data_IF_679753450591
#
_entry.id   IF_679753450591
#
_cell.length_a   1.000
_cell.length_b   1.000
_cell.length_c   1.000
_cell.angle_alpha   90.00
_cell.angle_beta   90.00
_cell.angle_gamma   90.00
#
_symmetry.space_group_name_H-M   'P 1'
#
loop_
_entity.id
_entity.type
_entity.pdbx_description
1 polymer ?
#
# COMPACT_ATOMS: atom_id res chain seq x y z
N UNK A 1 -57.32 21.34 -6.20
CA UNK A 1 -56.82 20.10 -5.65
C UNK A 1 -56.10 18.95 -6.73
N UNK A 2 -56.75 19.06 -8.05
CA UNK A 2 -55.74 18.45 -8.98
C UNK A 2 -54.39 18.79 -9.44
N UNK A 3 -53.86 20.13 -9.34
CA UNK A 3 -52.72 20.48 -9.48
C UNK A 3 -51.65 19.94 -8.62
N UNK A 4 -51.99 19.94 -7.05
CA UNK A 4 -50.97 19.40 -5.56
C UNK A 4 -50.78 18.37 -6.23
N UNK A 5 -51.99 16.99 -6.15
CA UNK A 5 -52.10 15.57 -6.43
C UNK A 5 -50.80 15.84 -7.69
N UNK A 6 -50.69 15.98 -9.06
CA UNK A 6 -50.02 15.58 -9.67
C UNK A 6 -47.95 15.98 -9.69
N UNK A 7 -48.19 17.40 -9.21
CA UNK A 7 -46.87 17.59 -8.20
C UNK A 7 -46.49 16.42 -7.36
N UNK A 8 -47.22 16.09 -6.63
CA UNK A 8 -46.80 15.22 -5.41
C UNK A 8 -46.49 13.89 -6.02
N UNK A 9 -47.27 13.36 -6.53
CA UNK A 9 -46.76 11.94 -7.78
C UNK A 9 -45.84 12.20 -8.45
N UNK A 10 -45.57 12.95 -9.04
CA UNK A 10 -43.61 13.22 -9.79
C UNK A 10 -43.11 13.34 -8.71
N UNK A 11 -43.24 14.10 -7.45
CA UNK A 11 -42.16 13.78 -6.51
C UNK A 11 -41.79 12.88 -5.99
N UNK A 12 -42.89 11.53 -5.98
CA UNK A 12 -42.71 10.44 -5.11
C UNK A 12 -41.90 9.44 -6.73
N UNK A 13 -42.38 9.31 -7.58
CA UNK A 13 -41.66 9.02 -8.98
C UNK A 13 -40.05 9.26 -9.35
N UNK A 14 -39.88 10.75 -8.85
CA UNK A 14 -38.31 10.87 -8.85
C UNK A 14 -37.29 10.15 -7.35
N UNK A 15 -38.33 10.43 -6.51
CA UNK A 15 -37.72 9.65 -5.21
C UNK A 15 -37.70 8.04 -5.58
N UNK A 16 -38.63 7.65 -5.77
CA UNK A 16 -38.17 6.23 -6.28
C UNK A 16 -37.56 5.48 -7.13
N UNK A 17 -36.83 6.16 -8.33
CA UNK A 17 -35.63 6.71 -8.58
C UNK A 17 -33.93 6.96 -7.95
N UNK A 18 -34.41 7.80 -7.60
CA UNK A 18 -33.26 7.59 -6.45
C UNK A 18 -33.39 6.95 -5.90
N UNK A 19 -33.82 5.90 -5.17
CA UNK A 19 -34.02 4.94 -4.53
C UNK A 19 -33.48 3.61 -5.09
N UNK A 20 -33.87 3.59 -6.09
CA UNK A 20 -33.72 2.62 -7.12
C UNK A 20 -31.88 2.86 -7.68
N UNK A 21 -31.49 4.06 -8.18
CA UNK A 21 -30.27 4.00 -8.24
C UNK A 21 -29.41 4.13 -6.96
N UNK A 22 -29.90 3.90 -5.98
CA UNK A 22 -28.76 4.22 -4.79
C UNK A 22 -29.02 2.87 -4.35
N UNK A 23 -29.59 1.82 -4.38
CA UNK A 23 -29.59 0.14 -3.95
C UNK A 23 -28.49 -0.62 -5.24
N UNK A 24 -29.19 0.17 -6.61
CA UNK A 24 -28.14 -0.46 -7.95
C UNK A 24 -26.69 0.00 -7.59
N UNK A 25 -26.08 1.04 -6.83
CA UNK A 25 -25.01 1.32 -6.51
C UNK A 25 -24.33 0.53 -5.61
N UNK A 26 -25.07 0.37 -4.46
CA UNK A 26 -24.53 -0.26 -3.55
C UNK A 26 -24.54 -1.99 -3.14
N UNK A 27 -25.48 -2.63 -4.17
CA UNK A 27 -25.49 -3.54 -4.26
C UNK A 27 -25.41 -4.99 -5.53
N UNK A 28 -25.66 -3.80 -6.84
CA UNK A 28 -25.10 -4.46 -8.08
C UNK A 28 -23.78 -4.52 -7.80
N UNK A 29 -23.19 -6.33 -8.36
CA UNK A 29 -21.74 -6.44 -8.51
C UNK A 29 -20.89 -6.11 -9.46
N UNK A 30 -21.76 -5.43 -10.51
CA UNK A 30 -20.78 -4.73 -11.87
C UNK A 30 -20.69 -3.50 -11.26
N UNK A 31 -21.40 -2.33 -10.46
CA UNK A 31 -20.98 -1.09 -9.97
C UNK A 31 -20.35 -0.88 -8.62
N UNK A 32 -21.02 -1.99 -7.78
CA UNK A 32 -20.03 -1.73 -6.68
C UNK A 32 -18.68 -1.98 -6.13
N UNK A 33 -18.05 -2.49 -7.21
CA UNK A 33 -16.65 -2.82 -7.57
C UNK A 33 -15.73 -1.79 -8.49
N UNK A 34 -16.68 -0.96 -8.52
CA UNK A 34 -16.08 0.37 -9.70
C UNK A 34 -15.77 1.40 -8.74
N UNK A 35 -14.02 2.15 -9.29
CA UNK A 35 -13.48 2.70 -8.46
C UNK A 35 -14.31 4.45 -8.16
N UNK A 36 -15.06 4.72 -8.88
CA UNK A 36 -15.89 6.02 -9.24
C UNK A 36 -17.05 6.05 -8.49
N UNK A 37 -17.33 4.73 -7.88
CA UNK A 37 -18.50 4.20 -6.97
C UNK A 37 -18.70 5.37 -5.79
N UNK A 38 -19.33 6.63 -6.16
CA UNK A 38 -19.40 7.17 -4.32
C UNK A 38 -19.70 5.83 -2.98
N UNK A 39 -20.82 4.64 -3.35
CA UNK A 39 -20.84 3.81 -2.00
C UNK A 39 -19.74 2.61 -2.41
N UNK A 40 -18.79 2.81 -3.10
CA UNK A 40 -17.58 1.93 -3.01
C UNK A 40 -16.77 1.91 -1.78
N UNK A 41 -17.45 0.46 -1.09
CA UNK A 41 -16.51 0.20 0.08
C UNK A 41 -15.47 -0.66 -0.21
N UNK A 42 -13.90 0.11 0.30
CA UNK A 42 -12.64 -0.77 0.09
C UNK A 42 -12.87 -1.82 0.90
N UNK A 43 -13.00 -2.87 0.37
CA UNK A 43 -12.90 -4.36 0.45
C UNK A 43 -11.92 -4.98 0.50
N UNK A 44 -10.76 -5.13 0.43
CA UNK A 44 -10.20 -5.82 0.10
C UNK A 44 -10.09 -6.97 -0.45
N UNK A 45 -10.73 -7.53 -2.07
CA UNK A 45 -10.68 -8.54 -2.30
C UNK A 45 -9.68 -9.87 -2.47
N UNK A 46 -9.32 -10.28 -1.21
CA UNK A 46 -8.86 -11.03 -1.27
C UNK A 46 -8.32 -12.64 -0.90
N UNK A 47 -8.72 -13.54 -1.96
CA UNK A 47 -8.65 -14.77 -1.67
C UNK A 47 -7.40 -14.84 -0.70
N UNK A 48 -7.49 -15.44 0.71
CA UNK A 48 -6.61 -15.51 1.59
C UNK A 48 -6.29 -16.51 1.26
N UNK A 49 -4.73 -16.88 0.62
CA UNK A 49 -3.85 -17.92 0.82
C UNK A 49 -3.43 -17.88 2.96
N UNK A 50 -3.18 -19.13 3.28
CA UNK A 50 -3.83 -19.00 4.58
C UNK A 50 -2.34 -19.14 5.41
N UNK A 51 -1.03 -18.49 4.83
CA UNK A 51 -0.19 -17.89 5.30
C UNK A 51 0.66 -16.70 4.99
N UNK A 52 -0.74 -15.53 4.65
CA UNK A 52 0.08 -13.85 5.10
C UNK A 52 0.23 -13.48 6.55
N UNK A 53 1.25 -13.21 7.05
CA UNK A 53 0.80 -12.56 8.40
C UNK A 53 -0.34 -11.09 8.38
N UNK A 54 -1.04 -11.68 9.30
CA UNK A 54 -2.08 -10.72 9.49
C UNK A 54 -1.55 -9.27 9.89
N UNK A 55 -1.96 -8.47 9.19
CA UNK A 55 -2.22 -7.07 8.84
C UNK A 55 -2.99 -6.20 10.05
N UNK A 56 -2.55 -5.79 10.87
CA UNK A 56 -3.19 -4.98 12.18
C UNK A 56 -3.92 -3.62 11.96
N UNK A 57 -4.74 -3.27 12.11
CA UNK A 57 -5.61 -2.29 12.80
C UNK A 57 -5.27 -0.99 11.16
N UNK A 58 -5.74 -1.77 9.99
CA UNK A 58 -5.99 -1.06 8.22
C UNK A 58 -4.62 -0.48 8.17
N UNK A 59 -2.92 -1.08 8.30
CA UNK A 59 -1.75 -0.96 7.69
C UNK A 59 -1.57 -1.94 6.85
N UNK A 60 -1.32 -1.28 6.03
CA UNK A 60 -1.22 -2.60 4.49
C UNK A 60 0.09 -3.24 4.23
N UNK A 61 0.74 -3.34 5.82
CA UNK A 61 2.12 -3.84 5.99
C UNK A 61 2.53 -5.06 7.33
N UNK A 62 3.26 -5.59 7.07
CA UNK A 62 3.78 -6.71 8.52
C UNK A 62 4.93 -5.91 9.14
N UNK A 63 5.63 -5.66 10.45
CA UNK A 63 6.48 -5.22 10.61
C UNK A 63 7.25 -6.89 10.77
N UNK A 64 8.38 -6.64 10.57
CA UNK A 64 9.38 -7.92 10.95
C UNK A 64 10.71 -7.01 11.43
N UNK A 65 11.28 -8.11 11.75
CA UNK A 65 12.70 -7.95 12.69
C UNK A 65 14.17 -7.40 11.56
N UNK A 66 14.36 -6.15 11.67
CA UNK A 66 15.50 -6.02 11.15
C UNK A 66 16.56 -7.33 10.31
N UNK A 67 16.55 -7.84 9.50
CA UNK A 67 17.78 -8.89 9.53
C UNK A 67 18.76 -8.23 8.48
N UNK A 68 18.48 -6.91 7.67
CA UNK A 68 19.34 -6.30 6.61
C UNK A 68 20.78 -6.05 7.03
N UNK A 69 20.86 -4.81 8.37
CA UNK A 69 21.76 -5.21 8.73
C UNK A 69 22.17 -5.46 9.90
N UNK A 70 22.15 -6.52 10.76
CA UNK A 70 22.47 -7.60 11.51
C UNK A 70 23.83 -7.25 12.73
N UNK A 71 23.66 -6.92 13.49
CA UNK A 71 24.73 -6.25 14.17
C UNK A 71 25.65 -4.84 14.50
N UNK A 72 24.94 -4.29 13.18
CA UNK A 72 25.32 -2.56 13.59
C UNK A 72 24.88 -2.21 14.33
N UNK A 73 25.26 -1.07 15.25
CA UNK A 73 24.90 -0.14 16.14
C UNK A 73 24.08 0.62 15.58
N UNK A 74 22.54 1.13 16.33
CA UNK A 74 21.72 1.39 15.64
C UNK A 74 22.14 2.73 14.83
N UNK A 75 22.49 3.43 15.82
CA UNK A 75 23.31 5.28 15.18
C UNK A 75 24.06 4.81 14.13
N UNK A 76 24.72 4.19 13.75
CA UNK A 76 25.53 4.00 12.62
C UNK A 76 25.32 3.52 11.37
N UNK A 77 23.94 2.73 11.46
CA UNK A 77 23.56 1.93 10.34
C UNK A 77 23.90 2.75 9.21
N UNK A 78 23.28 3.78 9.39
CA UNK A 78 23.77 5.05 7.48
C UNK A 78 24.91 5.05 7.05
N UNK A 79 25.68 5.13 8.15
CA UNK A 79 27.47 5.07 7.72
C UNK A 79 27.63 3.90 7.77
N UNK A 80 27.10 2.89 8.01
CA UNK A 80 27.87 1.87 7.49
C UNK A 80 27.47 1.49 6.26
N UNK A 81 25.91 1.27 6.15
CA UNK A 81 25.58 1.34 4.84
C UNK A 81 25.90 2.07 3.72
N UNK A 82 26.11 3.38 4.16
CA UNK A 82 26.84 4.44 2.41
C UNK A 82 28.64 3.31 2.32
N UNK A 83 28.85 3.11 3.30
CA UNK A 83 30.64 2.48 2.94
C UNK A 83 30.37 1.09 2.18
N UNK A 84 29.26 0.46 2.56
CA UNK A 84 29.12 -0.98 2.04
C UNK A 84 29.15 -0.60 0.37
N UNK A 85 29.18 -1.74 -0.38
CA UNK A 85 29.07 -2.17 -1.81
C UNK A 85 27.80 -2.45 -2.19
N UNK A 86 27.00 -1.29 -3.11
CA UNK A 86 25.60 -1.93 -3.06
C UNK A 86 25.16 -2.91 -3.49
N UNK A 87 25.73 -3.08 -4.84
CA UNK A 87 26.01 -4.55 -5.58
C UNK A 87 26.13 -5.87 -4.45
N UNK A 88 27.25 -5.48 -3.93
CA UNK A 88 27.22 -7.04 -3.12
C UNK A 88 26.00 -6.93 -1.46
N UNK A 89 25.61 -5.81 -1.36
CA UNK A 89 25.06 -5.82 -0.41
C UNK A 89 23.53 -6.45 -0.65
N UNK A 90 22.87 -5.66 -2.13
CA UNK A 90 21.74 -6.21 -2.74
C UNK A 90 21.90 -7.62 -2.51
N UNK A 91 23.07 -8.42 -3.11
CA UNK A 91 23.18 -9.76 -3.17
C UNK A 91 23.61 -10.13 -1.96
N UNK A 92 23.51 -10.44 -0.59
CA UNK A 92 23.48 -10.73 0.34
C UNK A 92 22.41 -10.69 1.31
N UNK A 93 21.63 -9.46 1.25
CA UNK A 93 20.23 -9.04 1.52
C UNK A 93 18.92 -9.76 1.26
N UNK A 94 19.43 -10.38 -0.07
CA UNK A 94 18.53 -10.87 -1.08
C UNK A 94 17.45 -9.86 -1.89
N UNK A 95 17.83 -8.62 -2.12
CA UNK A 95 17.66 -7.65 -2.51
C UNK A 95 17.53 -7.68 -4.56
N UNK A 96 16.65 -7.73 -5.20
CA UNK A 96 16.35 -8.11 -6.58
C UNK A 96 16.42 -6.01 -6.73
N UNK A 97 15.64 -5.17 -6.42
CA UNK A 97 15.72 -3.97 -7.05
C UNK A 97 15.77 -3.32 -4.73
N UNK A 98 16.49 -2.40 -5.57
CA UNK A 98 16.77 -1.13 -4.09
C UNK A 98 16.89 -0.04 -4.74
N UNK A 99 16.37 1.03 -3.55
CA UNK A 99 16.38 2.17 -3.69
C UNK A 99 16.81 2.85 -2.33
N UNK A 100 17.33 4.48 -1.95
CA UNK A 100 17.63 4.50 -1.02
C UNK A 100 18.25 6.10 -0.86
N UNK A 101 17.44 6.97 0.35
CA UNK A 101 18.38 8.15 0.51
C UNK A 101 18.59 7.94 1.99
N UNK A 102 19.10 9.51 2.61
CA UNK A 102 19.62 9.77 3.28
C UNK A 102 18.47 8.95 4.96
N UNK A 103 17.51 8.77 5.09
CA UNK A 103 16.87 8.52 6.00
C UNK A 103 16.32 7.04 5.70
N UNK A 104 16.02 6.65 4.75
CA UNK A 104 15.65 5.11 4.35
C UNK A 104 15.89 4.32 2.99
N UNK A 105 15.85 2.98 2.91
CA UNK A 105 16.00 2.22 2.04
C UNK A 105 14.84 1.72 1.54
N UNK A 106 14.41 1.60 0.48
CA UNK A 106 13.27 0.85 0.00
C UNK A 106 13.85 -0.32 -0.74
N UNK A 107 13.31 -1.55 -0.86
CA UNK A 107 13.72 -2.36 -1.68
C UNK A 107 12.53 -3.89 -1.63
N UNK A 108 12.77 -4.40 -2.94
CA UNK A 108 12.01 -5.69 -3.50
C UNK A 108 13.19 -6.44 -3.09
N UNK A 109 12.27 -7.83 -2.27
CA UNK A 109 12.64 -8.83 -1.92
C UNK A 109 12.10 -10.04 -2.06
N UNK A 110 12.67 -11.12 -3.34
CA UNK A 110 11.18 -11.61 -3.65
C UNK A 110 10.14 -11.14 -4.68
N UNK A 111 8.71 -11.55 -3.81
CA UNK A 111 7.67 -11.31 -4.25
C UNK A 111 6.99 -10.17 -3.42
N UNK A 112 7.94 -9.73 -2.46
CA UNK A 112 7.37 -8.43 -1.73
C UNK A 112 8.69 -7.47 -1.72
N UNK A 113 7.85 -6.53 -0.82
CA UNK A 113 8.83 -5.05 -1.12
C UNK A 113 8.77 -4.72 0.00
N UNK A 114 10.31 -4.01 0.45
CA UNK A 114 9.85 -3.56 1.91
C UNK A 114 10.39 -2.24 2.22
N UNK A 115 10.52 -1.58 3.21
CA UNK A 115 10.71 -0.16 3.58
C UNK A 115 11.59 -0.21 5.22
N UNK A 116 12.78 -0.27 5.23
CA UNK A 116 13.72 0.16 6.20
C UNK A 116 14.01 1.44 6.56
N UNK A 117 13.99 2.25 7.81
CA UNK A 117 14.41 3.12 8.09
C UNK A 117 15.67 3.22 8.50
N UNK A 118 16.75 4.23 8.86
CA UNK A 118 17.95 3.54 9.14
C UNK A 118 17.73 4.19 10.83
N UNK A 119 18.17 2.71 11.09
CA UNK A 119 19.02 2.66 12.80
C UNK A 119 17.44 2.42 13.52
N UNK A 120 16.61 2.00 12.72
CA UNK A 120 15.26 1.02 13.59
C UNK A 120 16.13 -0.39 13.21
N UNK A 121 15.04 -1.01 14.48
CA UNK A 121 15.57 -2.60 15.05
C UNK A 121 14.38 -2.95 14.17
N UNK A 122 13.32 -2.75 12.94
CA UNK A 122 12.34 -3.20 12.21
C UNK A 122 12.17 -2.91 10.82
N UNK A 123 11.86 -3.76 10.22
CA UNK A 123 11.24 -3.52 8.44
C UNK A 123 9.99 -3.73 8.63
N UNK A 124 9.15 -2.47 7.42
CA UNK A 124 7.97 -2.44 7.26
C UNK A 124 7.84 -3.36 5.93
N UNK A 125 7.32 -4.39 5.78
CA UNK A 125 7.21 -5.62 4.55
C UNK A 125 5.55 -5.48 4.35
N UNK A 126 5.52 -5.07 2.32
CA UNK A 126 4.80 -4.85 2.10
C UNK A 126 4.30 -6.22 0.76
N UNK A 127 3.17 -6.44 0.71
CA UNK A 127 2.87 -7.53 -0.49
C UNK A 127 3.21 -6.56 -1.53
N UNK A 128 3.13 -5.82 -1.94
CA UNK A 128 2.66 -4.86 -3.34
C UNK A 128 3.72 -3.82 -3.30
N UNK A 129 4.22 -3.18 -4.14
CA UNK A 129 4.68 -2.59 -5.18
C UNK A 129 4.17 -0.45 -4.60
N UNK A 130 2.64 -0.87 -4.85
CA UNK A 130 1.99 0.18 -5.05
C UNK A 130 1.77 0.44 -3.44
N UNK A 131 1.58 -0.44 -2.43
CA UNK A 131 1.15 0.07 -0.92
C UNK A 131 2.81 0.68 -0.71
N UNK A 132 3.65 -0.48 -0.63
CA UNK A 132 4.75 0.53 -0.53
C UNK A 132 4.94 2.26 -0.94
N UNK A 133 5.11 2.21 -2.21
CA UNK A 133 5.40 3.84 -2.56
C UNK A 133 4.12 4.64 -1.95
N UNK A 134 2.69 4.62 -1.80
CA UNK A 134 1.99 4.93 -0.81
C UNK A 134 2.10 5.12 0.50
N UNK A 135 3.02 4.40 1.46
CA UNK A 135 3.28 4.65 2.16
C UNK A 135 4.88 5.28 2.34
N UNK A 136 5.46 5.56 1.00
CA UNK A 136 6.94 6.45 0.85
C UNK A 136 6.45 7.58 0.99
N UNK A 137 5.02 8.02 -0.10
CA UNK A 137 4.77 9.27 -0.18
C UNK A 137 3.77 9.90 1.15
N UNK A 138 3.48 9.06 1.90
CA UNK A 138 2.94 9.56 3.75
C UNK A 138 3.88 9.99 4.21
N UNK A 139 5.16 9.22 4.03
CA UNK A 139 6.23 9.48 5.17
C UNK A 139 7.49 10.97 4.32
N UNK A 140 6.36 11.45 3.50
CA UNK A 140 7.32 13.04 2.28
C UNK A 140 8.48 12.07 0.99
N UNK A 141 8.51 10.69 1.14
CA UNK A 141 9.97 9.74 0.68
C UNK A 141 9.39 10.01 -0.73
N UNK A 142 10.29 10.11 -1.79
CA UNK A 142 10.19 9.24 -3.20
C UNK A 142 11.61 8.67 -3.14
N UNK A 143 10.87 7.34 -3.33
CA UNK A 143 12.42 6.20 -3.60
C UNK A 143 12.07 5.83 -4.67
N UNK A 144 12.99 5.45 -5.75
CA UNK A 144 13.08 4.75 -6.98
C UNK A 144 13.54 3.36 -6.70
N UNK A 145 13.04 2.58 -6.92
CA UNK A 145 13.48 1.36 -6.87
C UNK A 145 14.13 1.36 -8.39
N UNK A 146 15.98 0.59 -8.20
CA UNK A 146 16.63 0.12 -9.37
C UNK A 146 17.11 -0.95 -8.90
N UNK A 147 17.04 -1.95 -10.31
CA UNK A 147 18.20 -3.45 -9.92
C UNK A 147 19.50 -3.14 -10.01
N UNK A 148 20.32 -3.82 -9.44
CA UNK A 148 21.21 -4.24 -8.65
C UNK A 148 22.22 -3.57 -10.18
N UNK A 149 22.14 -3.56 -10.73
CA UNK A 149 22.73 -3.08 -12.23
C UNK A 149 23.13 -1.95 -12.80
N UNK A 150 22.38 -1.10 -11.72
CA UNK A 150 22.45 0.11 -11.73
C UNK A 150 23.23 1.04 -10.69
N UNK A 151 23.78 0.36 -9.97
CA UNK A 151 24.98 0.23 -8.45
C UNK A 151 26.01 0.09 -8.86
N UNK A 152 27.23 1.03 -9.06
CA UNK A 152 28.38 0.50 -9.52
C UNK A 152 29.28 -0.09 -7.90
#
# INVERSE_FOLDING_TARGET
MRFIFSVVKNIIAVIAIIIIVFFALKYAPFLKDQEWNPMYENKPSYQSNPTDPQFTNGQRYSIEDNDLLNNVPLGQTKQVFDWLNKKEFMSVSGLGRMGYNDEYLAGQRRDKFIIYKFGEDSIRVYSTEIEMHQDLQRLSQDIELKPREAYD
#
